data_IF_684358046506
#
_entry.id   IF_684358046506
#
_cell.length_a   1.000
_cell.length_b   1.000
_cell.length_c   1.000
_cell.angle_alpha   90.00
_cell.angle_beta   90.00
_cell.angle_gamma   90.00
#
_symmetry.space_group_name_H-M   'P 1'
#
loop_
_entity.id
_entity.type
_entity.pdbx_description
1 polymer ?
2 polymer ?
3 branched ?
4 non-polymer ?
5 non-polymer ?
6 non-polymer ?
7 water ?
#
# COMPACT_ATOMS: atom_id res chain seq x y z
N UNK A 1 -10.63 -20.97 -25.17
CA UNK A 1 -11.30 -20.00 -24.29
C UNK A 1 -11.12 -20.39 -22.81
N UNK A 2 -10.64 -19.44 -22.01
CA UNK A 2 -10.15 -19.75 -20.68
C UNK A 2 -10.92 -19.07 -19.54
N UNK A 3 -12.00 -18.35 -19.83
CA UNK A 3 -12.76 -17.66 -18.81
C UNK A 3 -14.22 -17.53 -19.22
N UNK A 4 -14.99 -16.87 -18.36
CA UNK A 4 -16.41 -16.63 -18.58
C UNK A 4 -16.72 -15.15 -18.31
N UNK A 5 -17.35 -14.50 -19.27
CA UNK A 5 -17.61 -13.06 -19.23
C UNK A 5 -19.04 -12.77 -18.78
N UNK A 6 -19.19 -11.72 -17.97
CA UNK A 6 -20.49 -11.21 -17.63
C UNK A 6 -20.53 -9.70 -17.80
N UNK A 7 -21.72 -9.11 -17.57
CA UNK A 7 -21.80 -7.64 -17.54
C UNK A 7 -20.80 -6.94 -16.62
N UNK A 8 -20.70 -7.33 -15.34
CA UNK A 8 -19.79 -6.66 -14.40
C UNK A 8 -18.74 -7.60 -13.81
N UNK A 9 -18.25 -8.58 -14.56
CA UNK A 9 -17.28 -9.49 -13.97
C UNK A 9 -16.57 -10.28 -15.06
N UNK A 10 -15.52 -11.00 -14.62
CA UNK A 10 -14.79 -11.95 -15.44
C UNK A 10 -14.36 -13.07 -14.51
N UNK A 11 -14.95 -14.25 -14.67
CA UNK A 11 -14.60 -15.41 -13.86
C UNK A 11 -13.48 -16.15 -14.59
N UNK A 12 -12.34 -16.34 -13.98
CA UNK A 12 -11.21 -16.99 -14.66
C UNK A 12 -11.34 -18.51 -14.70
N UNK A 13 -12.43 -18.98 -15.33
CA UNK A 13 -12.70 -20.41 -15.44
C UNK A 13 -13.61 -20.62 -16.63
N UNK A 14 -13.31 -21.61 -17.46
CA UNK A 14 -14.10 -21.85 -18.66
C UNK A 14 -15.47 -22.40 -18.27
N UNK A 15 -16.49 -22.00 -19.04
CA UNK A 15 -17.85 -22.49 -18.85
C UNK A 15 -18.18 -23.64 -19.79
N UNK A 16 -17.15 -24.39 -20.21
CA UNK A 16 -17.36 -25.51 -21.12
C UNK A 16 -18.32 -26.53 -20.53
N UNK A 17 -18.21 -26.77 -19.22
CA UNK A 17 -19.05 -27.73 -18.52
C UNK A 17 -20.34 -27.10 -17.99
N UNK A 18 -20.48 -25.78 -18.08
CA UNK A 18 -21.70 -25.11 -17.68
C UNK A 18 -21.84 -24.86 -16.19
N UNK A 19 -20.76 -25.00 -15.41
CA UNK A 19 -20.85 -24.88 -13.96
C UNK A 19 -20.56 -23.47 -13.44
N UNK A 20 -20.12 -22.54 -14.30
CA UNK A 20 -19.71 -21.23 -13.83
C UNK A 20 -20.94 -20.39 -13.48
N UNK A 21 -20.84 -19.66 -12.37
CA UNK A 21 -21.92 -18.79 -11.89
C UNK A 21 -21.39 -17.38 -11.65
N UNK A 22 -22.32 -16.43 -11.68
CA UNK A 22 -21.99 -15.05 -11.37
C UNK A 22 -21.35 -14.95 -9.99
N UNK A 23 -20.17 -14.32 -9.86
CA UNK A 23 -19.56 -14.19 -8.54
C UNK A 23 -20.36 -13.31 -7.58
N UNK A 24 -21.43 -12.68 -8.06
CA UNK A 24 -22.35 -11.95 -7.21
C UNK A 24 -23.52 -12.81 -6.72
N UNK A 25 -23.66 -14.05 -7.19
CA UNK A 25 -24.89 -14.81 -6.97
C UNK A 25 -24.71 -16.21 -6.39
N UNK A 26 -23.55 -16.82 -6.47
CA UNK A 26 -23.40 -18.22 -6.06
C UNK A 26 -21.93 -18.49 -5.77
N UNK A 27 -21.63 -19.49 -4.93
CA UNK A 27 -20.22 -19.75 -4.59
C UNK A 27 -19.40 -20.18 -5.80
N UNK A 28 -18.09 -19.99 -5.70
CA UNK A 28 -17.15 -20.26 -6.78
C UNK A 28 -16.28 -21.46 -6.48
N UNK A 29 -16.86 -22.50 -5.89
CA UNK A 29 -16.13 -23.69 -5.48
C UNK A 29 -15.62 -24.53 -6.66
N UNK A 30 -15.80 -24.08 -7.90
CA UNK A 30 -15.26 -24.75 -9.06
C UNK A 30 -13.93 -24.18 -9.53
N UNK A 31 -13.47 -23.06 -8.99
CA UNK A 31 -12.13 -22.55 -9.30
C UNK A 31 -11.21 -22.56 -8.09
N UNK A 32 -11.72 -22.96 -6.92
CA UNK A 32 -10.88 -23.26 -5.77
C UNK A 32 -11.69 -24.15 -4.85
N UNK A 33 -11.01 -25.08 -4.18
CA UNK A 33 -11.72 -25.91 -3.22
C UNK A 33 -12.21 -25.05 -2.05
N UNK A 34 -13.26 -25.50 -1.34
CA UNK A 34 -13.68 -24.76 -0.14
C UNK A 34 -12.55 -24.52 0.86
N UNK A 35 -11.65 -25.49 1.04
CA UNK A 35 -10.58 -25.30 2.02
C UNK A 35 -9.65 -24.16 1.62
N UNK A 36 -9.52 -23.88 0.32
CA UNK A 36 -8.70 -22.73 -0.09
C UNK A 36 -9.40 -21.42 0.18
N UNK A 37 -10.73 -21.38 0.02
CA UNK A 37 -11.50 -20.21 0.45
C UNK A 37 -11.38 -20.01 1.96
N UNK A 38 -11.34 -21.11 2.71
CA UNK A 38 -11.12 -21.03 4.15
C UNK A 38 -9.72 -20.49 4.48
N UNK A 39 -8.71 -20.86 3.67
CA UNK A 39 -7.37 -20.34 3.88
C UNK A 39 -7.29 -18.87 3.51
N UNK A 40 -8.01 -18.46 2.46
CA UNK A 40 -8.16 -17.04 2.17
C UNK A 40 -8.73 -16.29 3.38
N UNK A 41 -9.79 -16.83 3.99
CA UNK A 41 -10.37 -16.21 5.18
C UNK A 41 -9.38 -16.19 6.33
N UNK A 42 -8.62 -17.28 6.49
CA UNK A 42 -7.63 -17.32 7.56
C UNK A 42 -6.56 -16.26 7.36
N UNK A 43 -6.17 -16.03 6.10
CA UNK A 43 -5.16 -15.02 5.87
C UNK A 43 -5.70 -13.62 6.16
N UNK A 44 -6.94 -13.34 5.75
CA UNK A 44 -7.55 -12.05 6.10
C UNK A 44 -7.68 -11.89 7.61
N UNK A 45 -7.94 -12.98 8.33
CA UNK A 45 -7.99 -12.91 9.79
C UNK A 45 -6.63 -12.52 10.36
N UNK A 46 -5.55 -13.11 9.86
CA UNK A 46 -4.20 -12.74 10.29
C UNK A 46 -3.95 -11.25 10.07
N UNK A 47 -4.25 -10.74 8.87
CA UNK A 47 -3.97 -9.34 8.57
C UNK A 47 -4.82 -8.39 9.41
N UNK A 48 -6.00 -8.84 9.86
CA UNK A 48 -6.84 -8.01 10.73
C UNK A 48 -6.30 -8.02 12.15
N UNK A 49 -5.97 -9.22 12.66
CA UNK A 49 -5.49 -9.34 14.04
C UNK A 49 -4.17 -8.63 14.26
N UNK A 50 -3.33 -8.53 13.23
CA UNK A 50 -2.07 -7.78 13.34
C UNK A 50 -2.22 -6.35 12.85
N UNK A 51 -2.83 -6.18 11.66
CA UNK A 51 -2.88 -4.86 11.04
C UNK A 51 -3.72 -3.85 11.77
N UNK A 52 -4.75 -4.29 12.51
CA UNK A 52 -5.58 -3.33 13.22
C UNK A 52 -4.92 -2.82 14.49
N UNK A 53 -4.41 -3.67 15.40
CA UNK A 53 -3.73 -3.11 16.60
C UNK A 53 -2.53 -2.25 16.26
N UNK A 54 -1.64 -2.72 15.38
CA UNK A 54 -0.44 -1.95 15.04
C UNK A 54 -0.80 -0.56 14.53
N UNK A 55 -1.80 -0.47 13.64
CA UNK A 55 -2.13 0.83 13.07
C UNK A 55 -3.02 1.66 14.00
N UNK A 56 -3.89 1.01 14.77
CA UNK A 56 -4.69 1.75 15.74
C UNK A 56 -3.82 2.27 16.88
N UNK A 57 -2.91 1.43 17.38
CA UNK A 57 -1.99 1.87 18.43
C UNK A 57 -1.19 3.09 17.99
N UNK A 58 -0.78 3.13 16.71
CA UNK A 58 -0.08 4.31 16.19
C UNK A 58 -0.90 5.58 16.36
N UNK A 59 -2.19 5.52 16.04
CA UNK A 59 -3.05 6.68 16.28
C UNK A 59 -3.19 6.97 17.77
N UNK A 60 -3.31 5.92 18.57
CA UNK A 60 -3.62 6.08 19.99
C UNK A 60 -2.48 6.75 20.74
N UNK A 61 -1.23 6.29 20.53
CA UNK A 61 -0.12 6.89 21.27
C UNK A 61 0.11 8.33 20.81
N UNK A 62 -0.15 8.63 19.54
CA UNK A 62 -0.07 10.02 19.10
C UNK A 62 -1.03 10.91 19.88
N UNK A 63 -2.19 10.38 20.27
CA UNK A 63 -3.13 11.13 21.08
C UNK A 63 -2.59 11.32 22.51
N UNK A 64 -1.82 10.35 23.01
CA UNK A 64 -1.36 10.35 24.39
C UNK A 64 0.04 10.92 24.59
N UNK A 65 0.84 11.06 23.53
CA UNK A 65 2.22 11.50 23.66
C UNK A 65 2.44 12.79 22.86
N UNK A 66 2.56 13.90 23.58
CA UNK A 66 2.69 15.22 22.93
C UNK A 66 3.85 15.23 21.93
N UNK A 67 4.96 14.57 22.25
CA UNK A 67 6.15 14.72 21.43
C UNK A 67 6.01 14.06 20.07
N UNK A 68 4.95 13.29 19.84
CA UNK A 68 4.71 12.67 18.54
C UNK A 68 4.00 13.59 17.57
N UNK A 69 3.40 14.69 18.05
CA UNK A 69 2.54 15.54 17.22
C UNK A 69 3.34 16.67 16.57
N UNK A 70 4.38 16.27 15.78
CA UNK A 70 5.26 17.09 14.97
C UNK A 70 4.88 17.00 13.49
N UNK A 71 5.09 18.07 12.72
CA UNK A 71 4.75 18.04 11.29
C UNK A 71 5.36 16.89 10.50
N UNK A 72 6.64 16.58 10.72
CA UNK A 72 7.27 15.47 10.01
C UNK A 72 6.67 14.11 10.36
N UNK A 73 5.84 14.04 11.41
CA UNK A 73 5.14 12.81 11.74
C UNK A 73 3.73 12.75 11.13
N UNK A 74 3.18 13.89 10.67
CA UNK A 74 1.84 13.90 10.11
C UNK A 74 1.66 12.80 9.06
N UNK A 75 2.66 12.62 8.19
CA UNK A 75 2.53 11.69 7.08
C UNK A 75 2.55 10.25 7.58
N UNK A 76 3.20 9.99 8.72
CA UNK A 76 3.15 8.66 9.31
C UNK A 76 1.78 8.39 9.92
N UNK A 77 1.14 9.41 10.48
CA UNK A 77 -0.24 9.29 10.89
C UNK A 77 -1.12 8.97 9.69
N UNK A 78 -0.89 9.68 8.59
CA UNK A 78 -1.60 9.41 7.35
C UNK A 78 -1.42 7.98 6.90
N UNK A 79 -0.21 7.45 7.03
CA UNK A 79 0.06 6.06 6.70
C UNK A 79 -0.79 5.12 7.52
N UNK A 80 -0.94 5.41 8.82
CA UNK A 80 -1.69 4.52 9.70
C UNK A 80 -3.17 4.56 9.39
N UNK A 81 -3.70 5.73 9.03
CA UNK A 81 -5.11 5.85 8.65
C UNK A 81 -5.38 5.13 7.33
N UNK A 82 -4.47 5.29 6.36
CA UNK A 82 -4.62 4.59 5.09
C UNK A 82 -4.64 3.08 5.29
N UNK A 83 -3.76 2.57 6.15
CA UNK A 83 -3.74 1.13 6.39
C UNK A 83 -5.04 0.66 7.04
N UNK A 84 -5.74 1.55 7.75
CA UNK A 84 -7.01 1.15 8.35
C UNK A 84 -8.13 1.13 7.33
N UNK A 85 -8.10 2.02 6.32
CA UNK A 85 -8.99 1.87 5.18
C UNK A 85 -8.82 0.51 4.52
N UNK A 86 -7.58 0.02 4.43
CA UNK A 86 -7.35 -1.31 3.88
C UNK A 86 -7.93 -2.39 4.78
N UNK A 87 -7.87 -2.17 6.10
CA UNK A 87 -8.32 -3.19 7.04
C UNK A 87 -9.84 -3.33 7.01
N UNK A 88 -10.56 -2.20 7.02
CA UNK A 88 -12.02 -2.22 7.08
C UNK A 88 -12.70 -2.03 5.73
N UNK A 89 -12.00 -1.50 4.75
CA UNK A 89 -12.57 -1.44 3.41
C UNK A 89 -12.45 -2.79 2.74
N UNK A 90 -11.26 -3.38 2.80
CA UNK A 90 -10.99 -4.62 2.13
C UNK A 90 -10.94 -5.86 3.03
N UNK A 91 -10.07 -5.86 4.04
CA UNK A 91 -9.77 -7.10 4.75
C UNK A 91 -11.01 -7.70 5.40
N UNK A 92 -11.80 -6.88 6.14
CA UNK A 92 -12.97 -7.42 6.81
C UNK A 92 -14.02 -7.87 5.82
N UNK A 93 -14.25 -7.08 4.76
CA UNK A 93 -15.17 -7.47 3.70
C UNK A 93 -14.78 -8.82 3.11
N UNK A 94 -13.49 -8.99 2.80
CA UNK A 94 -13.02 -10.21 2.16
C UNK A 94 -13.03 -11.39 3.11
N UNK A 95 -12.88 -11.14 4.41
CA UNK A 95 -13.13 -12.21 5.37
C UNK A 95 -14.57 -12.68 5.29
N UNK A 96 -15.51 -11.74 5.23
CA UNK A 96 -16.91 -12.08 5.18
C UNK A 96 -17.25 -12.82 3.88
N UNK A 97 -16.92 -12.23 2.73
CA UNK A 97 -17.31 -12.81 1.45
C UNK A 97 -16.64 -14.17 1.21
N UNK A 98 -15.37 -14.33 1.60
CA UNK A 98 -14.70 -15.61 1.37
C UNK A 98 -15.41 -16.75 2.08
N UNK A 99 -16.04 -16.48 3.24
CA UNK A 99 -16.79 -17.52 3.98
C UNK A 99 -18.11 -17.87 3.30
N UNK A 100 -18.60 -17.04 2.38
CA UNK A 100 -19.68 -17.41 1.48
C UNK A 100 -19.19 -18.05 0.18
N UNK A 101 -17.92 -17.86 -0.16
CA UNK A 101 -17.38 -18.38 -1.40
C UNK A 101 -17.60 -17.51 -2.62
N UNK A 102 -18.09 -16.28 -2.44
CA UNK A 102 -18.35 -15.37 -3.56
C UNK A 102 -18.66 -14.00 -2.97
N UNK A 103 -18.82 -13.02 -3.87
CA UNK A 103 -18.96 -11.62 -3.44
C UNK A 103 -20.44 -11.34 -3.21
N UNK A 104 -20.87 -11.49 -1.95
CA UNK A 104 -22.31 -11.44 -1.63
C UNK A 104 -22.91 -10.04 -1.67
N UNK A 105 -22.11 -9.00 -1.83
CA UNK A 105 -22.62 -7.63 -1.74
C UNK A 105 -23.00 -7.05 -3.09
N UNK A 106 -22.75 -7.75 -4.19
CA UNK A 106 -23.23 -7.33 -5.48
C UNK A 106 -22.37 -6.28 -6.14
N UNK A 107 -22.79 -5.84 -7.33
CA UNK A 107 -22.00 -4.85 -8.07
C UNK A 107 -21.82 -3.53 -7.33
N UNK A 108 -22.81 -3.09 -6.54
CA UNK A 108 -22.67 -1.87 -5.77
C UNK A 108 -21.61 -2.04 -4.68
N UNK A 109 -21.77 -3.06 -3.84
CA UNK A 109 -20.76 -3.32 -2.82
C UNK A 109 -19.39 -3.57 -3.42
N UNK A 110 -19.35 -4.06 -4.66
CA UNK A 110 -18.07 -4.24 -5.35
C UNK A 110 -17.39 -2.90 -5.58
N UNK A 111 -18.15 -1.88 -5.99
CA UNK A 111 -17.55 -0.57 -6.20
C UNK A 111 -17.12 0.07 -4.88
N UNK A 112 -17.94 -0.06 -3.84
CA UNK A 112 -17.57 0.45 -2.52
C UNK A 112 -16.27 -0.20 -2.04
N UNK A 113 -16.23 -1.53 -2.02
CA UNK A 113 -15.06 -2.22 -1.51
C UNK A 113 -13.84 -1.93 -2.36
N UNK A 114 -14.02 -1.84 -3.68
CA UNK A 114 -12.90 -1.55 -4.56
C UNK A 114 -12.39 -0.12 -4.39
N UNK A 115 -13.31 0.83 -4.23
CA UNK A 115 -12.91 2.22 -4.05
C UNK A 115 -12.12 2.42 -2.75
N UNK A 116 -12.63 1.89 -1.63
CA UNK A 116 -11.99 2.20 -0.35
C UNK A 116 -10.72 1.39 -0.13
N UNK A 117 -10.66 0.18 -0.67
CA UNK A 117 -9.44 -0.62 -0.55
C UNK A 117 -8.35 -0.12 -1.48
N UNK A 118 -8.73 0.32 -2.69
CA UNK A 118 -7.77 0.93 -3.59
C UNK A 118 -7.35 2.32 -3.07
N UNK A 119 -8.31 3.08 -2.52
CA UNK A 119 -7.95 4.38 -1.93
C UNK A 119 -6.99 4.21 -0.76
N UNK A 120 -7.26 3.23 0.11
CA UNK A 120 -6.37 3.02 1.24
C UNK A 120 -4.95 2.71 0.84
N UNK A 121 -4.78 1.81 -0.14
CA UNK A 121 -3.44 1.43 -0.56
C UNK A 121 -2.73 2.51 -1.36
N UNK A 122 -3.49 3.37 -2.03
CA UNK A 122 -2.85 4.45 -2.78
C UNK A 122 -2.46 5.63 -1.90
N UNK A 123 -3.25 5.92 -0.85
CA UNK A 123 -2.84 6.87 0.16
C UNK A 123 -1.58 6.39 0.86
N UNK A 124 -1.52 5.09 1.18
CA UNK A 124 -0.34 4.52 1.80
C UNK A 124 0.87 4.62 0.88
N UNK A 125 0.68 4.27 -0.40
CA UNK A 125 1.78 4.35 -1.37
C UNK A 125 2.33 5.77 -1.48
N UNK A 126 1.46 6.75 -1.74
CA UNK A 126 1.92 8.12 -1.91
C UNK A 126 2.40 8.74 -0.60
N UNK A 127 2.02 8.17 0.54
CA UNK A 127 2.60 8.62 1.81
C UNK A 127 4.08 8.28 1.86
N UNK A 128 4.45 7.08 1.39
CA UNK A 128 5.86 6.70 1.34
C UNK A 128 6.65 7.59 0.38
N UNK A 129 6.01 8.05 -0.69
CA UNK A 129 6.66 9.00 -1.59
C UNK A 129 6.88 10.32 -0.89
N UNK A 130 5.81 10.87 -0.29
CA UNK A 130 5.90 12.18 0.34
C UNK A 130 6.86 12.12 1.52
N UNK A 131 6.85 11.01 2.27
CA UNK A 131 7.81 10.86 3.37
C UNK A 131 9.24 11.00 2.88
N UNK A 132 9.54 10.43 1.71
CA UNK A 132 10.89 10.49 1.19
C UNK A 132 11.22 11.88 0.65
N UNK A 133 10.26 12.53 -0.03
CA UNK A 133 10.49 13.88 -0.51
C UNK A 133 10.83 14.81 0.65
N UNK A 134 10.14 14.63 1.78
CA UNK A 134 10.35 15.47 2.94
C UNK A 134 11.70 15.20 3.58
N UNK A 135 12.02 13.93 3.84
CA UNK A 135 13.33 13.56 4.37
C UNK A 135 14.46 14.08 3.49
N UNK A 136 14.27 14.03 2.17
CA UNK A 136 15.27 14.56 1.26
C UNK A 136 15.39 16.08 1.40
N UNK A 137 14.25 16.77 1.45
CA UNK A 137 14.25 18.23 1.58
C UNK A 137 14.87 18.67 2.91
N UNK A 138 14.59 17.93 3.98
CA UNK A 138 15.05 18.36 5.30
C UNK A 138 16.53 18.02 5.51
N UNK A 139 16.97 16.84 5.08
CA UNK A 139 18.35 16.42 5.31
C UNK A 139 19.30 16.93 4.23
N UNK A 140 18.96 16.72 2.96
CA UNK A 140 19.86 17.13 1.88
C UNK A 140 19.85 18.64 1.65
N UNK A 141 18.88 19.36 2.21
CA UNK A 141 18.82 20.82 2.14
C UNK A 141 18.97 21.35 0.72
N UNK A 142 18.10 20.94 -0.21
CA UNK A 142 18.24 21.41 -1.60
C UNK A 142 17.83 22.85 -1.80
N UNK A 143 17.09 23.44 -0.86
CA UNK A 143 16.59 24.80 -0.98
C UNK A 143 17.32 25.73 -0.03
N UNK A 144 17.40 27.00 -0.40
CA UNK A 144 18.12 27.99 0.39
C UNK A 144 17.23 28.46 1.54
N UNK A 145 17.69 28.24 2.78
CA UNK A 145 17.05 28.77 3.98
C UNK A 145 15.58 28.35 4.09
N UNK A 146 15.28 27.11 3.71
CA UNK A 146 13.94 26.57 3.82
C UNK A 146 13.79 25.82 5.14
N UNK A 147 12.71 26.12 5.87
CA UNK A 147 12.39 25.45 7.13
C UNK A 147 11.03 24.78 7.01
N UNK A 148 11.01 23.46 7.22
CA UNK A 148 9.81 22.65 7.02
C UNK A 148 8.84 22.85 8.19
N UNK A 149 7.65 23.37 7.90
CA UNK A 149 6.69 23.67 8.93
C UNK A 149 5.37 22.92 8.83
N UNK A 150 4.37 23.38 9.58
CA UNK A 150 3.10 22.67 9.65
C UNK A 150 2.34 22.74 8.32
N UNK A 151 2.40 23.89 7.63
CA UNK A 151 1.65 24.04 6.39
C UNK A 151 2.23 23.17 5.27
N UNK A 152 3.54 22.93 5.26
CA UNK A 152 4.09 22.00 4.27
C UNK A 152 3.62 20.59 4.56
N UNK A 153 3.56 20.22 5.85
CA UNK A 153 3.14 18.86 6.21
C UNK A 153 1.69 18.60 5.82
N UNK A 154 0.82 19.61 5.99
CA UNK A 154 -0.58 19.47 5.56
C UNK A 154 -0.67 19.40 4.04
N UNK A 155 0.13 20.22 3.34
CA UNK A 155 0.20 20.14 1.89
C UNK A 155 0.61 18.74 1.44
N UNK A 156 1.55 18.11 2.15
CA UNK A 156 1.97 16.77 1.79
C UNK A 156 0.88 15.73 1.99
N UNK A 157 0.09 15.87 3.06
CA UNK A 157 -1.01 14.93 3.30
C UNK A 157 -2.11 15.12 2.25
N UNK A 158 -2.47 16.37 1.97
CA UNK A 158 -3.51 16.62 0.96
C UNK A 158 -3.08 16.11 -0.40
N UNK A 159 -1.78 16.18 -0.71
CA UNK A 159 -1.28 15.70 -2.00
C UNK A 159 -1.49 14.19 -2.14
N UNK A 160 -1.32 13.45 -1.05
CA UNK A 160 -1.56 12.00 -1.12
C UNK A 160 -3.04 11.70 -1.36
N UNK A 161 -3.93 12.45 -0.71
CA UNK A 161 -5.36 12.26 -0.92
C UNK A 161 -5.76 12.53 -2.36
N UNK A 162 -5.23 13.62 -2.94
CA UNK A 162 -5.55 13.96 -4.32
C UNK A 162 -5.00 12.91 -5.28
N UNK A 163 -3.78 12.42 -5.05
CA UNK A 163 -3.20 11.42 -5.95
C UNK A 163 -3.94 10.09 -5.85
N UNK A 164 -4.35 9.70 -4.63
CA UNK A 164 -5.11 8.47 -4.47
C UNK A 164 -6.50 8.58 -5.08
N UNK A 165 -7.14 9.74 -4.96
CA UNK A 165 -8.42 9.93 -5.64
C UNK A 165 -8.25 9.87 -7.15
N UNK A 166 -7.12 10.37 -7.68
CA UNK A 166 -6.87 10.30 -9.11
C UNK A 166 -6.74 8.87 -9.59
N UNK A 167 -6.51 7.92 -8.69
CA UNK A 167 -6.41 6.51 -9.04
C UNK A 167 -7.69 5.74 -8.77
N UNK A 168 -8.35 5.99 -7.65
CA UNK A 168 -9.49 5.18 -7.20
C UNK A 168 -10.83 5.67 -7.73
N UNK A 169 -10.97 6.94 -8.12
CA UNK A 169 -12.25 7.47 -8.57
C UNK A 169 -12.59 7.20 -10.03
N UNK A 170 -11.65 7.28 -10.98
CA UNK A 170 -12.01 7.05 -12.41
C UNK A 170 -12.73 5.73 -12.65
N UNK A 171 -12.32 4.61 -12.04
CA UNK A 171 -13.07 3.36 -12.27
C UNK A 171 -14.53 3.41 -11.83
N UNK A 172 -14.95 4.46 -11.11
CA UNK A 172 -16.35 4.62 -10.75
C UNK A 172 -17.14 5.40 -11.79
N UNK A 173 -16.47 6.14 -12.66
CA UNK A 173 -17.13 6.97 -13.65
C UNK A 173 -16.73 6.62 -15.08
N UNK A 174 -16.23 5.41 -15.31
CA UNK A 174 -16.11 4.88 -16.65
C UNK A 174 -14.72 4.80 -17.25
N UNK A 175 -13.67 5.09 -16.50
CA UNK A 175 -12.30 4.86 -16.94
C UNK A 175 -11.77 3.67 -16.14
N UNK A 176 -11.60 2.53 -16.82
CA UNK A 176 -11.47 1.22 -16.19
C UNK A 176 -12.73 0.90 -15.38
N UNK A 177 -12.64 -0.06 -14.47
CA UNK A 177 -13.81 -0.47 -13.71
C UNK A 177 -13.37 -1.35 -12.54
N UNK A 178 -14.29 -1.55 -11.59
CA UNK A 178 -14.07 -2.46 -10.47
C UNK A 178 -14.83 -3.75 -10.74
N UNK A 179 -14.12 -4.87 -10.64
CA UNK A 179 -14.74 -6.19 -10.72
C UNK A 179 -14.10 -7.10 -9.67
N UNK A 180 -14.75 -8.20 -9.33
CA UNK A 180 -14.09 -9.21 -8.49
C UNK A 180 -12.85 -9.75 -9.18
N UNK A 181 -11.76 -9.88 -8.40
CA UNK A 181 -10.52 -10.44 -8.90
C UNK A 181 -10.29 -11.83 -8.32
N UNK A 182 -9.30 -12.53 -8.88
CA UNK A 182 -8.88 -13.84 -8.42
C UNK A 182 -9.98 -14.82 -8.05
N UNK A 183 -10.06 -15.16 -6.77
CA UNK A 183 -11.05 -16.12 -6.29
C UNK A 183 -12.43 -15.49 -6.16
N UNK A 184 -12.59 -14.24 -6.61
CA UNK A 184 -13.88 -13.58 -6.81
C UNK A 184 -14.49 -13.11 -5.49
N UNK A 185 -13.69 -13.02 -4.44
CA UNK A 185 -14.17 -12.60 -3.13
C UNK A 185 -13.79 -11.16 -2.79
N UNK A 186 -12.87 -10.55 -3.51
CA UNK A 186 -12.54 -9.14 -3.32
C UNK A 186 -12.51 -8.44 -4.67
N UNK A 187 -12.78 -7.14 -4.65
CA UNK A 187 -12.89 -6.35 -5.87
C UNK A 187 -11.71 -5.40 -6.01
N UNK A 188 -11.24 -5.23 -7.24
CA UNK A 188 -10.19 -4.30 -7.54
C UNK A 188 -10.29 -3.80 -8.97
N UNK A 189 -9.30 -2.97 -9.33
CA UNK A 189 -9.19 -2.45 -10.69
C UNK A 189 -9.04 -3.61 -11.66
N UNK A 190 -9.74 -3.50 -12.80
CA UNK A 190 -9.64 -4.45 -13.90
C UNK A 190 -8.41 -4.06 -14.72
N UNK A 191 -7.29 -4.71 -14.41
CA UNK A 191 -6.03 -4.45 -15.10
C UNK A 191 -5.64 -5.61 -16.01
N UNK A 192 -6.59 -6.49 -16.32
CA UNK A 192 -6.25 -7.74 -17.02
C UNK A 192 -7.21 -8.14 -18.13
N UNK A 193 -8.44 -7.59 -18.20
CA UNK A 193 -9.23 -7.84 -19.40
C UNK A 193 -9.28 -6.57 -20.24
N UNK A 194 -9.28 -6.69 -21.59
CA UNK A 194 -9.24 -5.51 -22.47
C UNK A 194 -10.62 -4.90 -22.71
N UNK A 195 -11.26 -4.45 -21.63
CA UNK A 195 -12.62 -3.94 -21.68
C UNK A 195 -12.60 -2.55 -22.31
N UNK A 196 -12.99 -2.47 -23.59
CA UNK A 196 -12.81 -1.26 -24.36
C UNK A 196 -13.87 -0.20 -24.08
N UNK A 197 -15.05 -0.59 -23.58
CA UNK A 197 -16.07 0.40 -23.25
C UNK A 197 -15.63 1.31 -22.09
N UNK A 198 -14.73 0.84 -21.24
CA UNK A 198 -14.17 1.65 -20.17
C UNK A 198 -12.70 1.97 -20.38
N UNK A 199 -12.14 1.65 -21.56
CA UNK A 199 -10.78 1.99 -21.96
C UNK A 199 -9.75 1.49 -20.95
N UNK A 200 -9.80 0.18 -20.70
CA UNK A 200 -8.94 -0.40 -19.68
C UNK A 200 -7.46 -0.22 -20.02
N UNK A 201 -7.10 -0.34 -21.31
CA UNK A 201 -5.68 -0.35 -21.68
C UNK A 201 -4.99 0.95 -21.31
N UNK A 202 -5.60 2.09 -21.65
CA UNK A 202 -4.98 3.36 -21.33
C UNK A 202 -4.93 3.63 -19.83
N UNK A 203 -5.91 3.14 -19.07
CA UNK A 203 -5.86 3.33 -17.63
C UNK A 203 -4.74 2.51 -17.00
N UNK A 204 -4.51 1.30 -17.49
CA UNK A 204 -3.42 0.49 -16.94
C UNK A 204 -2.07 1.14 -17.24
N UNK A 205 -1.92 1.74 -18.43
CA UNK A 205 -0.72 2.50 -18.74
C UNK A 205 -0.57 3.67 -17.76
N UNK A 206 -1.63 4.46 -17.61
CA UNK A 206 -1.59 5.59 -16.69
C UNK A 206 -1.29 5.13 -15.25
N UNK A 207 -1.83 4.00 -14.84
CA UNK A 207 -1.50 3.44 -13.53
C UNK A 207 -0.03 3.08 -13.46
N UNK A 208 0.46 2.41 -14.49
CA UNK A 208 1.84 1.93 -14.50
C UNK A 208 2.82 3.09 -14.43
N UNK A 209 2.58 4.14 -15.22
CA UNK A 209 3.51 5.26 -15.27
C UNK A 209 3.38 6.15 -14.05
N UNK A 210 2.17 6.67 -13.79
CA UNK A 210 1.99 7.71 -12.77
C UNK A 210 2.00 7.13 -11.36
N UNK A 211 1.44 5.93 -11.15
CA UNK A 211 1.33 5.40 -9.79
C UNK A 211 2.28 4.24 -9.51
N UNK A 212 3.16 3.90 -10.44
CA UNK A 212 4.23 2.97 -10.10
C UNK A 212 5.61 3.52 -10.46
N UNK A 213 5.83 3.88 -11.73
CA UNK A 213 7.15 4.33 -12.18
C UNK A 213 7.55 5.62 -11.47
N UNK A 214 6.68 6.63 -11.54
CA UNK A 214 6.99 7.91 -10.89
C UNK A 214 7.22 7.75 -9.39
N UNK A 215 6.37 7.05 -8.62
CA UNK A 215 6.75 6.80 -7.22
C UNK A 215 8.08 6.09 -7.08
N UNK A 216 8.42 5.20 -8.00
CA UNK A 216 9.69 4.48 -7.90
C UNK A 216 10.86 5.42 -8.11
N UNK A 217 10.77 6.27 -9.14
CA UNK A 217 11.85 7.21 -9.44
C UNK A 217 12.07 8.17 -8.28
N UNK A 218 10.98 8.78 -7.79
CA UNK A 218 11.08 9.78 -6.72
C UNK A 218 11.67 9.18 -5.46
N UNK A 219 11.18 7.99 -5.07
CA UNK A 219 11.73 7.34 -3.87
C UNK A 219 13.22 7.03 -4.05
N UNK A 220 13.62 6.59 -5.24
CA UNK A 220 15.01 6.22 -5.46
C UNK A 220 15.91 7.45 -5.51
N UNK A 221 15.46 8.50 -6.19
CA UNK A 221 16.22 9.75 -6.20
C UNK A 221 16.37 10.31 -4.79
N UNK A 222 15.25 10.50 -4.08
CA UNK A 222 15.30 11.17 -2.78
C UNK A 222 16.17 10.40 -1.79
N UNK A 223 16.00 9.08 -1.71
CA UNK A 223 16.80 8.31 -0.77
C UNK A 223 18.23 8.10 -1.26
N UNK A 224 18.43 8.01 -2.58
CA UNK A 224 19.79 8.01 -3.11
C UNK A 224 20.55 9.26 -2.70
N UNK A 225 19.91 10.43 -2.86
CA UNK A 225 20.52 11.67 -2.41
C UNK A 225 20.77 11.66 -0.90
N UNK A 226 19.82 11.13 -0.13
CA UNK A 226 19.95 11.13 1.32
C UNK A 226 21.11 10.25 1.77
N UNK A 227 21.24 9.05 1.19
CA UNK A 227 22.38 8.20 1.52
C UNK A 227 23.68 8.85 1.08
N UNK A 228 23.66 9.57 -0.05
CA UNK A 228 24.87 10.22 -0.50
C UNK A 228 25.26 11.37 0.42
N UNK A 229 24.28 12.17 0.86
CA UNK A 229 24.58 13.27 1.77
C UNK A 229 25.12 12.76 3.10
N UNK A 230 24.56 11.66 3.61
CA UNK A 230 24.99 11.15 4.91
C UNK A 230 26.38 10.53 4.80
N UNK A 231 26.67 9.81 3.71
CA UNK A 231 28.00 9.25 3.55
C UNK A 231 29.03 10.35 3.36
N UNK A 232 28.66 11.42 2.66
CA UNK A 232 29.56 12.55 2.47
C UNK A 232 29.85 13.25 3.79
N UNK A 233 28.82 13.42 4.63
CA UNK A 233 29.00 14.07 5.92
C UNK A 233 29.86 13.22 6.85
N UNK A 234 29.65 11.91 6.86
CA UNK A 234 30.45 11.04 7.72
C UNK A 234 31.91 10.98 7.26
N UNK A 235 32.15 10.89 5.96
CA UNK A 235 33.53 10.84 5.44
C UNK A 235 34.31 12.08 5.85
N UNK A 236 33.64 13.23 5.88
CA UNK A 236 34.25 14.50 6.24
C UNK A 236 34.18 14.75 7.75
N UNK A 237 33.82 13.73 8.54
CA UNK A 237 33.69 13.86 9.99
C UNK A 237 33.97 12.51 10.65
N UNK A 238 35.07 11.87 10.26
CA UNK A 238 35.44 10.55 10.77
C UNK A 238 35.84 10.55 12.24
N UNK A 239 36.09 11.71 12.85
CA UNK A 239 36.39 11.76 14.28
C UNK A 239 35.13 11.56 15.14
N UNK A 240 33.96 11.46 14.53
CA UNK A 240 32.71 11.28 15.25
C UNK A 240 32.23 9.84 15.05
N UNK A 241 32.33 9.02 16.09
CA UNK A 241 31.85 7.64 16.00
C UNK A 241 30.33 7.60 15.86
N UNK A 242 29.62 8.56 16.45
CA UNK A 242 28.17 8.63 16.31
C UNK A 242 27.77 8.87 14.86
N UNK A 243 28.49 9.76 14.17
CA UNK A 243 28.18 10.03 12.77
C UNK A 243 28.44 8.82 11.89
N UNK A 244 29.47 8.03 12.20
CA UNK A 244 29.68 6.77 11.48
C UNK A 244 28.53 5.80 11.75
N UNK A 245 28.04 5.76 12.99
CA UNK A 245 26.90 4.92 13.33
C UNK A 245 25.65 5.38 12.60
N UNK A 246 25.42 6.70 12.54
CA UNK A 246 24.26 7.22 11.81
C UNK A 246 24.30 6.80 10.35
N UNK A 247 25.47 6.91 9.70
CA UNK A 247 25.59 6.54 8.31
C UNK A 247 25.20 5.08 8.08
N UNK A 248 25.64 4.18 8.97
CA UNK A 248 25.27 2.77 8.83
C UNK A 248 23.77 2.57 9.04
N UNK A 249 23.18 3.29 10.00
CA UNK A 249 21.75 3.12 10.29
C UNK A 249 20.90 3.63 9.14
N UNK A 250 21.24 4.80 8.61
CA UNK A 250 20.49 5.35 7.49
C UNK A 250 20.58 4.44 6.27
N UNK A 251 21.77 3.90 6.00
CA UNK A 251 21.92 3.03 4.83
C UNK A 251 21.13 1.73 5.00
N UNK A 252 21.07 1.21 6.23
CA UNK A 252 20.31 -0.01 6.47
C UNK A 252 18.81 0.25 6.32
N UNK A 253 18.31 1.37 6.89
CA UNK A 253 16.89 1.68 6.77
C UNK A 253 16.49 1.95 5.33
N UNK A 254 17.34 2.64 4.57
CA UNK A 254 16.98 2.94 3.18
C UNK A 254 16.88 1.66 2.37
N UNK A 255 17.77 0.70 2.62
CA UNK A 255 17.70 -0.58 1.91
C UNK A 255 16.40 -1.30 2.26
N UNK A 256 16.04 -1.32 3.54
CA UNK A 256 14.81 -1.97 3.97
C UNK A 256 13.59 -1.29 3.35
N UNK A 257 13.59 0.04 3.28
CA UNK A 257 12.43 0.76 2.76
C UNK A 257 12.23 0.49 1.26
N UNK A 258 13.29 0.57 0.45
CA UNK A 258 13.08 0.39 -1.00
C UNK A 258 12.84 -1.08 -1.32
N UNK A 259 13.47 -2.00 -0.60
CA UNK A 259 13.15 -3.41 -0.80
C UNK A 259 11.70 -3.69 -0.41
N UNK A 260 11.24 -3.07 0.68
CA UNK A 260 9.85 -3.26 1.10
C UNK A 260 8.88 -2.68 0.09
N UNK A 261 9.23 -1.55 -0.51
CA UNK A 261 8.40 -0.98 -1.57
C UNK A 261 8.35 -1.90 -2.79
N UNK A 262 9.50 -2.47 -3.17
CA UNK A 262 9.52 -3.37 -4.31
C UNK A 262 8.70 -4.63 -4.03
N UNK A 263 8.83 -5.20 -2.83
CA UNK A 263 8.03 -6.39 -2.50
C UNK A 263 6.54 -6.08 -2.57
N UNK A 264 6.17 -4.83 -2.33
CA UNK A 264 4.76 -4.48 -2.26
C UNK A 264 4.14 -4.29 -3.65
N UNK A 265 4.85 -3.64 -4.58
CA UNK A 265 4.26 -3.23 -5.83
C UNK A 265 4.84 -3.90 -7.07
N UNK A 266 6.05 -4.45 -7.00
CA UNK A 266 6.63 -5.07 -8.20
C UNK A 266 5.81 -6.25 -8.71
N UNK A 267 5.26 -7.14 -7.88
CA UNK A 267 4.40 -8.21 -8.43
C UNK A 267 3.18 -7.69 -9.17
N UNK A 268 2.50 -6.67 -8.65
CA UNK A 268 1.37 -6.07 -9.36
C UNK A 268 1.82 -5.45 -10.68
N UNK A 269 2.93 -4.73 -10.66
CA UNK A 269 3.43 -4.13 -11.89
C UNK A 269 3.92 -5.19 -12.86
N UNK A 270 4.54 -6.26 -12.34
CA UNK A 270 5.04 -7.30 -13.22
C UNK A 270 3.92 -8.09 -13.88
N UNK A 271 2.94 -8.51 -13.08
CA UNK A 271 1.80 -9.25 -13.61
C UNK A 271 1.03 -8.40 -14.62
N UNK A 272 0.81 -7.12 -14.29
CA UNK A 272 0.09 -6.25 -15.22
C UNK A 272 0.87 -6.07 -16.52
N UNK A 273 2.19 -5.90 -16.42
CA UNK A 273 3.03 -5.78 -17.61
C UNK A 273 2.98 -7.05 -18.45
N UNK A 274 3.06 -8.22 -17.80
CA UNK A 274 3.03 -9.49 -18.52
C UNK A 274 1.70 -9.70 -19.22
N UNK A 275 0.60 -9.43 -18.52
CA UNK A 275 -0.73 -9.53 -19.14
C UNK A 275 -0.85 -8.54 -20.30
N UNK A 276 -0.28 -7.35 -20.14
CA UNK A 276 -0.36 -6.34 -21.19
C UNK A 276 0.38 -6.79 -22.45
N UNK A 277 1.63 -7.25 -22.28
CA UNK A 277 2.44 -7.66 -23.43
C UNK A 277 2.09 -9.05 -23.94
N UNK A 278 1.49 -9.90 -23.11
CA UNK A 278 0.97 -11.19 -23.55
C UNK A 278 -0.56 -11.20 -23.45
N UNK A 279 -1.21 -10.27 -24.15
CA UNK A 279 -2.66 -10.22 -24.14
C UNK A 279 -3.22 -11.44 -24.87
N UNK A 280 -3.93 -12.29 -24.15
CA UNK A 280 -4.40 -13.54 -24.69
C UNK A 280 -3.67 -14.73 -24.11
N UNK A 281 -3.85 -14.97 -22.81
CA UNK A 281 -3.27 -16.12 -22.15
C UNK A 281 -4.06 -16.42 -20.89
N UNK A 282 -3.89 -17.65 -20.39
CA UNK A 282 -4.65 -18.16 -19.26
C UNK A 282 -3.99 -17.72 -17.96
N UNK A 283 -4.74 -16.99 -17.12
CA UNK A 283 -4.28 -16.52 -15.82
C UNK A 283 -5.29 -16.95 -14.77
N UNK A 284 -4.93 -17.93 -13.95
CA UNK A 284 -5.87 -18.52 -13.00
C UNK A 284 -6.21 -17.63 -11.83
N UNK A 285 -7.21 -18.04 -11.03
CA UNK A 285 -7.66 -17.24 -9.89
C UNK A 285 -6.62 -17.10 -8.79
N UNK A 286 -6.04 -18.23 -8.36
CA UNK A 286 -5.08 -18.21 -7.27
C UNK A 286 -3.79 -17.49 -7.69
N UNK A 287 -3.36 -17.67 -8.95
CA UNK A 287 -2.23 -16.91 -9.46
C UNK A 287 -2.47 -15.41 -9.38
N UNK A 288 -3.72 -14.96 -9.58
CA UNK A 288 -4.02 -13.53 -9.55
C UNK A 288 -4.07 -12.97 -8.14
N UNK A 289 -4.22 -13.82 -7.12
CA UNK A 289 -4.23 -13.36 -5.74
C UNK A 289 -2.81 -13.25 -5.15
N UNK A 290 -1.79 -13.66 -5.89
CA UNK A 290 -0.39 -13.54 -5.44
C UNK A 290 0.00 -12.07 -5.34
N UNK A 291 -0.16 -11.24 -6.39
CA UNK A 291 0.17 -9.82 -6.22
C UNK A 291 -0.75 -9.12 -5.23
N UNK A 292 -1.97 -9.62 -5.03
CA UNK A 292 -2.85 -9.10 -3.99
C UNK A 292 -2.30 -9.44 -2.60
N UNK A 293 -1.80 -10.67 -2.44
CA UNK A 293 -1.20 -11.08 -1.18
C UNK A 293 -0.04 -10.16 -0.79
N UNK A 294 0.83 -9.82 -1.75
CA UNK A 294 2.01 -9.02 -1.44
C UNK A 294 1.64 -7.58 -1.10
N UNK A 295 0.77 -6.97 -1.90
CA UNK A 295 0.40 -5.57 -1.66
C UNK A 295 -0.38 -5.39 -0.35
N UNK A 296 -1.27 -6.33 -0.03
CA UNK A 296 -2.14 -6.16 1.13
C UNK A 296 -1.39 -6.40 2.45
N UNK A 297 -0.40 -7.30 2.45
CA UNK A 297 0.37 -7.54 3.67
C UNK A 297 1.17 -6.32 4.09
N UNK A 298 1.32 -5.33 3.20
CA UNK A 298 1.97 -4.09 3.56
C UNK A 298 1.20 -3.30 4.62
N UNK A 299 -0.06 -3.64 4.90
CA UNK A 299 -0.76 -2.98 6.00
C UNK A 299 -0.20 -3.42 7.34
N UNK A 300 0.53 -4.53 7.38
CA UNK A 300 1.24 -4.96 8.57
C UNK A 300 2.70 -4.53 8.54
N UNK A 301 3.42 -4.77 7.44
CA UNK A 301 4.86 -4.58 7.49
C UNK A 301 5.30 -3.13 7.24
N UNK A 302 4.46 -2.30 6.62
CA UNK A 302 4.80 -0.88 6.55
C UNK A 302 4.82 -0.22 7.93
N UNK A 303 3.80 -0.37 8.79
CA UNK A 303 3.92 0.23 10.13
C UNK A 303 5.01 -0.40 10.99
N UNK A 304 5.41 -1.65 10.73
CA UNK A 304 6.57 -2.19 11.44
C UNK A 304 7.82 -1.41 11.04
N UNK A 305 7.99 -1.14 9.75
CA UNK A 305 9.20 -0.51 9.24
C UNK A 305 9.21 0.98 9.54
N UNK A 306 8.08 1.67 9.33
CA UNK A 306 8.00 3.13 9.42
C UNK A 306 7.51 3.64 10.77
N UNK A 307 6.98 2.78 11.64
CA UNK A 307 6.49 3.23 12.94
C UNK A 307 7.25 2.49 14.03
N UNK A 308 7.15 1.16 14.06
CA UNK A 308 7.71 0.41 15.17
C UNK A 308 9.23 0.46 15.19
N UNK A 309 9.87 0.62 14.04
CA UNK A 309 11.32 0.74 13.97
C UNK A 309 11.79 2.18 14.11
N UNK A 310 10.85 3.09 14.40
CA UNK A 310 11.15 4.49 14.67
C UNK A 310 11.28 4.68 16.19
N UNK A 311 12.44 5.19 16.63
CA UNK A 311 12.77 5.28 18.05
C UNK A 311 11.66 5.95 18.86
N UNK A 312 11.15 7.08 18.37
CA UNK A 312 10.16 7.85 19.13
C UNK A 312 8.85 7.07 19.28
N UNK A 313 8.32 6.53 18.18
CA UNK A 313 7.05 5.81 18.27
C UNK A 313 7.20 4.56 19.11
N UNK A 314 8.29 3.81 18.92
CA UNK A 314 8.47 2.58 19.67
C UNK A 314 8.53 2.86 21.17
N UNK A 315 9.24 3.92 21.57
CA UNK A 315 9.32 4.29 22.99
C UNK A 315 7.94 4.57 23.56
N UNK A 316 7.15 5.39 22.87
CA UNK A 316 5.82 5.72 23.37
C UNK A 316 4.91 4.49 23.37
N UNK A 317 5.02 3.62 22.36
CA UNK A 317 4.19 2.41 22.33
C UNK A 317 4.52 1.49 23.51
N UNK A 318 5.81 1.25 23.76
CA UNK A 318 6.22 0.42 24.88
C UNK A 318 5.71 1.01 26.19
N UNK A 319 5.83 2.33 26.35
CA UNK A 319 5.31 2.99 27.54
C UNK A 319 3.81 2.77 27.69
N UNK A 320 3.06 2.87 26.58
CA UNK A 320 1.61 2.72 26.64
C UNK A 320 1.20 1.28 26.91
N UNK A 321 1.89 0.33 26.28
CA UNK A 321 1.50 -1.07 26.43
C UNK A 321 1.94 -1.65 27.77
N UNK A 322 3.03 -1.13 28.34
CA UNK A 322 3.52 -1.58 29.63
C UNK A 322 3.11 -0.62 30.75
N UNK A 323 1.96 0.05 30.57
CA UNK A 323 1.23 0.79 31.60
C UNK A 323 1.95 2.05 32.09
N UNK A 324 3.27 2.13 31.92
CA UNK A 324 3.99 3.33 32.30
C UNK A 324 5.50 3.17 32.41
N UNK A 325 6.03 2.01 32.05
CA UNK A 325 7.47 1.76 32.12
C UNK A 325 8.19 2.43 30.95
N UNK A 326 9.51 2.51 31.06
CA UNK A 326 10.39 3.08 30.04
C UNK A 326 10.14 2.52 28.64
N UNK B 1 24.12 17.28 10.78
CA UNK B 1 23.25 16.35 10.06
C UNK B 1 22.49 15.46 11.04
N UNK B 2 23.07 15.29 12.23
CA UNK B 2 22.51 14.34 13.20
C UNK B 2 21.13 14.78 13.68
N UNK B 3 20.94 16.07 13.95
CA UNK B 3 19.66 16.54 14.44
C UNK B 3 18.57 16.34 13.40
N UNK B 4 18.87 16.61 12.14
CA UNK B 4 17.89 16.40 11.08
C UNK B 4 17.54 14.93 10.94
N UNK B 5 18.52 14.04 11.09
CA UNK B 5 18.24 12.61 11.05
C UNK B 5 17.31 12.20 12.18
N UNK B 6 17.48 12.78 13.37
CA UNK B 6 16.59 12.45 14.48
C UNK B 6 15.17 12.94 14.21
N UNK B 7 15.04 14.16 13.65
CA UNK B 7 13.72 14.71 13.37
C UNK B 7 12.92 13.81 12.43
N UNK B 8 13.54 13.29 11.38
CA UNK B 8 12.85 12.50 10.37
C UNK B 8 12.73 11.04 10.75
N UNK B 9 13.27 10.64 11.91
CA UNK B 9 13.04 9.30 12.39
C UNK B 9 13.96 8.24 11.85
N UNK B 10 15.17 8.64 11.41
CA UNK B 10 16.10 7.71 10.80
C UNK B 10 17.27 7.34 11.71
N UNK B 11 17.52 8.11 12.77
CA UNK B 11 18.59 7.79 13.70
C UNK B 11 18.23 8.21 15.13
#
# INVERSE_FOLDING_TARGET
MNGTEGPNFYVPFSNKTGVVRSPFEAPQYYLAEPWQFSMLAAYMFLLIMLGFPINFLTLYVTVQHKKLRTPLNYILLNLAVADLFMVFGGFTTTLYTSLHGYFVFGPTGCNLEGFFATLGGEIALWSLVVLAIERYVVVCKPMSNFRFGENHAIMGVAFTWVMALACAAPPLVGWSRYIPEGMQCSCGIDYYTPHEETNNESFVIYMFVVHFIIPLIVIFFCYGQLVFTVKEAAAQQQESATTQKAEKEVTRMVIIMVIAFLICWLPYAGVAFYIFTHQGSDFGPIFMTIPAFFAKTSAVYNPVIYIMMNKQFRNCMVTTLCCGKNPLGDDEASTTVSKTETSQVAPA
ILENLKDVGLF
#
